data_IF_594259028195
#
_entry.id   IF_594259028195
#
_cell.length_a   1.000
_cell.length_b   1.000
_cell.length_c   1.000
_cell.angle_alpha   90.00
_cell.angle_beta   90.00
_cell.angle_gamma   90.00
#
_symmetry.space_group_name_H-M   'P 1'
#
loop_
_entity.id
_entity.type
_entity.pdbx_description
1 polymer ?
#
# COMPACT_ATOMS: atom_id res chain seq x y z
N UNK A 1 15.97 -5.97 -1.87
CA UNK A 1 15.93 -5.23 -0.81
C UNK A 1 16.11 -3.75 -0.71
N UNK A 2 15.64 -2.95 -0.17
CA UNK A 2 15.25 -2.03 -0.54
C UNK A 2 16.70 -1.13 -0.61
N UNK A 3 16.97 -0.57 -1.52
CA UNK A 3 18.23 0.04 -2.28
C UNK A 3 18.59 1.81 -1.54
N UNK A 4 19.70 2.14 -0.97
CA UNK A 4 19.37 3.61 -0.57
C UNK A 4 20.91 4.13 -1.50
N UNK A 5 21.17 4.90 -2.28
CA UNK A 5 22.64 5.67 -2.95
C UNK A 5 23.24 5.84 -1.73
N UNK A 6 22.61 6.11 -0.96
CA UNK A 6 23.73 6.95 0.44
C UNK A 6 22.68 6.34 1.82
N UNK A 7 23.39 5.29 2.03
CA UNK A 7 22.84 4.38 3.43
C UNK A 7 22.98 5.51 4.74
N UNK A 8 24.39 6.01 4.76
CA UNK A 8 24.73 6.61 5.93
C UNK A 8 23.74 7.79 6.62
N UNK A 9 23.27 8.05 5.09
CA UNK A 9 22.12 9.75 5.57
C UNK A 9 20.89 9.35 6.34
N UNK A 10 20.66 7.81 5.61
CA UNK A 10 19.32 7.37 6.35
C UNK A 10 19.15 7.00 7.89
N UNK A 11 20.77 6.73 7.94
CA UNK A 11 21.15 6.08 9.24
C UNK A 11 20.92 7.32 10.35
N UNK A 12 21.35 8.60 9.94
CA UNK A 12 21.64 9.83 10.34
C UNK A 12 19.52 10.88 10.85
N UNK A 13 18.81 9.96 10.12
CA UNK A 13 17.79 10.66 9.94
C UNK A 13 16.98 10.38 11.28
N UNK A 14 16.42 10.96 11.66
CA UNK A 14 15.31 10.59 12.94
C UNK A 14 14.21 9.69 12.82
N UNK A 15 14.06 8.28 13.16
CA UNK A 15 13.14 7.36 13.02
C UNK A 15 11.92 7.68 13.75
N UNK A 16 10.92 7.11 13.62
CA UNK A 16 10.15 6.37 12.57
C UNK A 16 10.04 7.63 11.10
N UNK A 17 9.98 7.40 9.69
CA UNK A 17 10.08 7.83 9.15
C UNK A 17 8.65 6.85 8.12
N UNK A 18 7.91 7.75 6.71
CA UNK A 18 7.63 6.67 5.63
C UNK A 18 8.73 7.26 4.62
N UNK A 19 9.37 6.59 4.16
CA UNK A 19 9.88 6.71 2.89
C UNK A 19 9.26 6.65 1.67
N UNK A 20 9.86 7.22 0.66
CA UNK A 20 8.57 7.48 -0.99
C UNK A 20 9.74 7.09 -2.03
N UNK A 21 10.12 5.88 -2.78
CA UNK A 21 11.06 5.48 -3.36
C UNK A 21 10.00 6.33 -4.87
N UNK A 22 10.55 7.44 -5.15
CA UNK A 22 10.00 8.20 -6.35
C UNK A 22 10.29 7.65 -7.40
N UNK A 23 11.06 6.81 -7.97
CA UNK A 23 11.52 6.12 -9.47
C UNK A 23 10.55 5.13 -9.39
N UNK A 24 10.15 4.15 -8.36
CA UNK A 24 8.84 3.25 -8.47
C UNK A 24 8.08 4.12 -8.55
N UNK A 25 7.58 4.82 -7.59
CA UNK A 25 5.79 5.17 -7.56
C UNK A 25 5.80 6.53 -9.64
N UNK A 26 6.74 6.68 -9.89
CA UNK A 26 6.71 7.73 -11.15
C UNK A 26 6.23 6.21 -12.24
N UNK A 27 7.72 5.19 -12.40
CA UNK A 27 7.14 4.29 -13.13
C UNK A 27 5.54 3.51 -13.39
N UNK A 28 5.02 3.23 -12.07
CA UNK A 28 3.96 3.27 -11.86
C UNK A 28 2.97 3.70 -12.47
N UNK A 29 3.02 5.33 -11.74
CA UNK A 29 1.60 6.28 -12.61
C UNK A 29 2.15 6.45 -13.89
N UNK A 30 3.31 6.79 -14.53
CA UNK A 30 2.76 6.36 -16.13
C UNK A 30 2.71 5.22 -16.54
N UNK A 31 2.93 3.85 -16.33
CA UNK A 31 2.63 2.72 -16.77
C UNK A 31 1.03 3.10 -16.83
N UNK A 32 0.09 2.73 -15.82
CA UNK A 32 -0.97 3.25 -15.59
C UNK A 32 -1.35 4.26 -16.46
N UNK A 33 -0.77 5.10 -16.59
CA UNK A 33 -1.50 6.60 -17.39
C UNK A 33 -1.63 6.01 -18.65
N UNK A 34 -0.64 5.69 -19.45
CA UNK A 34 -0.25 5.10 -20.32
C UNK A 34 -1.07 3.57 -20.95
N UNK A 35 -1.82 2.80 -19.91
CA UNK A 35 -2.05 1.80 -20.17
C UNK A 35 -3.88 2.45 -20.34
N UNK A 36 -4.23 3.03 -19.57
CA UNK A 36 -5.46 4.08 -19.74
C UNK A 36 -5.74 4.33 -20.81
N UNK A 37 -4.62 5.46 -21.41
CA UNK A 37 -4.86 6.03 -22.77
C UNK A 37 -4.81 4.85 -24.03
N UNK A 38 -4.00 3.55 -23.77
CA UNK A 38 -4.17 2.79 -24.79
C UNK A 38 -5.42 2.37 -25.28
N UNK A 39 -5.96 1.65 -23.73
CA UNK A 39 -7.34 0.97 -24.02
C UNK A 39 -8.54 1.64 -23.78
N UNK A 40 -8.26 2.73 -23.86
CA UNK A 40 -9.54 3.43 -23.45
C UNK A 40 -10.30 3.78 -22.26
N UNK A 41 -9.96 3.49 -21.66
CA UNK A 41 -10.63 3.05 -19.99
C UNK A 41 -9.62 3.72 -18.86
N UNK A 42 -10.41 4.93 -18.54
CA UNK A 42 -10.22 6.23 -17.73
C UNK A 42 -9.92 4.88 -16.20
N UNK A 43 -8.98 6.07 -14.98
CA UNK A 43 -8.64 6.08 -13.76
C UNK A 43 -9.07 6.83 -13.06
N UNK A 44 -9.48 6.19 -12.03
CA UNK A 44 -9.90 7.02 -11.04
C UNK A 44 -8.81 6.41 -9.80
N UNK A 45 -7.62 7.76 -9.20
CA UNK A 45 -6.95 7.22 -8.43
C UNK A 45 -8.21 7.39 -6.93
N UNK A 46 -7.99 6.05 -5.98
CA UNK A 46 -8.75 6.01 -5.21
C UNK A 46 -7.92 7.04 -3.54
N UNK A 47 -8.28 8.39 -3.25
CA UNK A 47 -7.50 8.85 -2.05
C UNK A 47 -7.46 8.18 -1.08
N UNK A 48 -8.11 7.51 -0.64
CA UNK A 48 -7.77 6.30 0.82
C UNK A 48 -7.06 5.69 1.05
N UNK A 49 -6.48 5.62 -0.25
CA UNK A 49 -4.74 4.66 -0.05
C UNK A 49 -3.54 5.24 0.40
N UNK A 50 -3.56 6.76 -0.02
CA UNK A 50 -2.49 7.48 0.26
C UNK A 50 -2.61 9.48 0.04
N UNK A 51 -2.38 9.89 1.01
CA UNK A 51 -3.23 11.63 0.61
C UNK A 51 -2.11 11.98 0.49
N UNK A 52 -0.94 11.79 0.74
CA UNK A 52 0.73 12.63 0.55
C UNK A 52 0.23 13.45 -1.00
N UNK A 53 0.50 14.83 -0.67
CA UNK A 53 0.46 15.66 -1.19
C UNK A 53 1.38 15.96 -2.38
N UNK A 54 2.82 15.36 -2.23
CA UNK A 54 3.30 15.84 -3.61
C UNK A 54 3.31 14.13 -4.42
N UNK A 55 2.89 12.99 -3.70
CA UNK A 55 2.05 11.82 -4.40
C UNK A 55 1.17 12.15 -5.35
N UNK A 56 -0.36 12.58 -4.67
CA UNK A 56 -1.17 12.65 -4.88
C UNK A 56 -1.26 14.21 -6.19
N UNK A 57 -0.75 15.21 -6.12
CA UNK A 57 -0.49 15.88 -7.18
C UNK A 57 0.16 15.44 -8.51
N UNK A 58 1.16 15.25 -8.40
CA UNK A 58 2.18 14.28 -9.67
C UNK A 58 0.85 13.26 -10.22
N UNK A 59 -0.17 12.55 -9.31
CA UNK A 59 -1.10 11.14 -10.08
C UNK A 59 -2.00 12.49 -10.83
N UNK A 60 -2.70 13.49 -10.25
CA UNK A 60 -3.40 14.60 -10.47
C UNK A 60 -2.97 15.35 -12.34
N UNK A 61 -1.55 15.37 -12.11
CA UNK A 61 -0.96 15.80 -12.92
C UNK A 61 -0.90 15.03 -14.39
N UNK A 62 -0.80 13.52 -14.30
CA UNK A 62 -0.94 12.72 -15.40
C UNK A 62 -2.60 12.28 -15.92
N UNK A 63 -3.49 13.29 -16.16
CA UNK A 63 -4.61 13.08 -16.14
C UNK A 63 -5.98 11.78 -16.15
N UNK A 64 -5.73 11.95 -14.60
CA UNK A 64 -6.58 10.65 -13.32
C UNK A 64 -7.52 11.06 -13.12
N UNK A 65 -8.85 11.12 -12.17
CA UNK A 65 -9.48 10.91 -12.26
C UNK A 65 -9.36 11.08 -10.19
N UNK A 66 -10.00 11.15 -9.82
CA UNK A 66 -10.24 10.96 -8.40
C UNK A 66 -11.25 10.25 -7.79
N UNK A 67 -11.15 9.08 -7.45
CA UNK A 67 -12.76 7.96 -6.25
C UNK A 67 -12.36 8.58 -4.61
N UNK A 68 -12.70 9.36 -4.16
CA UNK A 68 -13.26 9.88 -3.04
C UNK A 68 -14.32 9.21 -2.21
N UNK A 69 -14.32 9.27 -0.39
CA UNK A 69 -15.35 8.47 0.19
C UNK A 69 -15.34 9.18 1.32
N UNK A 70 -15.33 10.74 0.99
CA UNK A 70 -15.47 11.26 2.23
C UNK A 70 -15.57 12.67 1.51
N UNK A 71 -16.53 13.90 2.08
CA UNK A 71 -16.46 15.15 1.28
C UNK A 71 -14.80 15.84 1.83
N UNK A 72 -14.41 15.69 2.81
CA UNK A 72 -12.96 16.23 2.16
C UNK A 72 -11.57 15.50 2.12
N UNK A 73 -12.02 14.33 1.32
CA UNK A 73 -11.33 13.84 -0.19
C UNK A 73 -11.93 14.41 -1.12
N UNK A 74 -13.03 14.75 -1.50
CA UNK A 74 -13.77 15.38 -2.60
C UNK A 74 -12.69 17.14 -2.43
N UNK A 75 -12.70 17.75 -1.21
CA UNK A 75 -12.11 18.97 -1.35
C UNK A 75 -10.62 19.04 -1.76
N UNK A 76 -9.62 17.69 -1.49
CA UNK A 76 -8.97 17.49 -1.20
C UNK A 76 -8.00 17.16 -2.58
N UNK A 77 -9.38 16.68 -3.32
CA UNK A 77 -9.30 16.36 -4.96
C UNK A 77 -8.88 17.44 -6.08
N UNK A 78 -9.72 18.33 -5.21
CA UNK A 78 -9.74 19.88 -6.05
C UNK A 78 -8.86 20.59 -5.83
N UNK A 79 -8.35 21.14 -4.71
CA UNK A 79 -7.06 21.58 -4.27
C UNK A 79 -5.60 20.98 -5.02
N UNK A 80 -5.92 19.54 -4.77
CA UNK A 80 -4.99 18.50 -5.53
C UNK A 80 -4.49 18.78 -7.16
N UNK A 81 -5.80 19.32 -7.77
CA UNK A 81 -5.63 19.70 -8.85
C UNK A 81 -6.23 18.98 -10.13
N UNK A 82 -7.08 18.05 -9.40
CA UNK A 82 -8.10 16.57 -10.22
C UNK A 82 -8.94 17.82 -10.99
N UNK A 83 -9.64 17.45 -12.26
CA UNK A 83 -10.48 17.98 -12.82
C UNK A 83 -11.67 17.34 -12.21
N UNK A 84 -12.76 18.68 -11.93
CA UNK A 84 -14.15 18.57 -10.99
C UNK A 84 -14.59 17.45 -11.79
N UNK A 85 -14.72 17.25 -12.81
CA UNK A 85 -15.65 16.64 -13.63
C UNK A 85 -15.22 14.96 -14.06
N UNK A 86 -13.91 14.89 -13.36
CA UNK A 86 -13.22 13.57 -13.28
C UNK A 86 -13.01 13.30 -11.56
N UNK A 87 -14.10 13.89 -10.96
CA UNK A 87 -14.17 13.48 -8.96
C UNK A 87 -15.35 12.59 -8.94
N UNK A 88 -15.25 11.35 -8.84
CA UNK A 88 -16.47 10.24 -8.33
C UNK A 88 -16.57 10.35 -6.80
N UNK A 89 -17.32 10.95 -5.62
CA UNK A 89 -18.10 10.51 -4.64
C UNK A 89 -18.78 8.96 -4.33
N UNK A 90 -17.57 7.81 -3.86
CA UNK A 90 -18.45 6.68 -3.42
C UNK A 90 -18.83 6.51 -1.64
N UNK A 91 -19.10 5.43 -1.26
CA UNK A 91 -18.92 5.45 0.36
C UNK A 91 -20.26 5.66 0.81
N UNK A 92 -20.64 4.54 1.54
CA UNK A 92 -22.17 4.06 2.24
C UNK A 92 -22.40 5.63 3.09
N UNK A 93 -21.93 6.23 3.45
CA UNK A 93 -22.00 7.10 4.55
C UNK A 93 -22.25 8.66 4.55
N UNK A 94 -22.26 9.19 2.97
CA UNK A 94 -22.41 10.26 2.65
C UNK A 94 -23.16 11.32 3.68
N UNK A 95 -22.86 12.32 4.22
CA UNK A 95 -23.86 13.48 4.80
C UNK A 95 -24.60 14.16 3.96
N UNK A 96 -25.94 14.97 4.66
CA UNK A 96 -26.70 15.54 3.49
C UNK A 96 -25.68 17.34 3.29
N UNK A 97 -24.61 17.80 4.25
CA UNK A 97 -23.29 18.80 4.23
C UNK A 97 -22.44 18.23 2.97
N UNK A 98 -22.10 16.64 3.10
CA UNK A 98 -20.66 16.75 2.39
C UNK A 98 -21.19 16.14 0.74
N UNK A 99 -23.05 15.76 0.73
CA UNK A 99 -23.76 16.08 -0.56
C UNK A 99 -23.45 17.23 -1.35
N UNK A 100 -24.23 17.77 -0.79
CA UNK A 100 -24.42 19.40 -1.10
C UNK A 100 -23.02 20.18 -1.37
N UNK A 101 -22.20 20.32 0.06
CA UNK A 101 -20.31 20.65 -0.56
C UNK A 101 -20.33 20.09 -1.88
N UNK A 102 -20.33 18.85 -2.72
CA UNK A 102 -19.85 18.38 -3.25
C UNK A 102 -20.76 18.72 -4.56
N UNK A 103 -22.49 18.90 -4.20
CA UNK A 103 -22.89 19.71 -5.61
C UNK A 103 -22.51 20.94 -5.79
N UNK A 104 -22.21 21.93 -4.71
CA UNK A 104 -21.67 23.06 -5.02
C UNK A 104 -20.12 22.81 -5.69
N UNK A 105 -19.52 22.03 -5.37
CA UNK A 105 -18.02 22.11 -6.05
C UNK A 105 -18.33 21.43 -7.96
N UNK A 106 -19.31 21.11 -8.02
CA UNK A 106 -19.70 20.22 -9.44
C UNK A 106 -19.09 19.58 -9.86
N UNK A 107 -19.51 17.93 -9.24
CA UNK A 107 -17.94 17.19 -9.11
C UNK A 107 -18.87 16.38 -10.61
N UNK A 108 -17.72 15.28 -10.91
CA UNK A 108 -18.12 14.34 -12.11
C UNK A 108 -19.49 13.47 -11.72
N UNK A 109 -19.68 12.89 -10.49
CA UNK A 109 -20.65 11.53 -10.16
C UNK A 109 -20.54 11.31 -8.54
N UNK A 110 -21.61 11.40 -8.50
CA UNK A 110 -21.84 10.43 -6.99
C UNK A 110 -21.81 8.58 -8.06
N UNK A 111 -20.98 7.95 -6.78
CA UNK A 111 -21.73 6.55 -6.66
C UNK A 111 -22.11 5.93 -5.66
N UNK A 112 -23.28 6.00 -5.99
CA UNK A 112 -24.82 5.68 -5.12
C UNK A 112 -25.05 4.54 -4.23
N UNK A 113 -25.20 4.39 -2.89
CA UNK A 113 -24.83 3.08 -2.57
C UNK A 113 -26.28 2.18 -1.95
N UNK A 114 -27.49 3.33 -1.85
CA UNK A 114 -28.65 3.09 -1.35
C UNK A 114 -29.66 3.79 -2.40
N UNK A 115 -31.38 3.03 -1.94
CA UNK A 115 -32.09 4.17 -2.42
C UNK A 115 -32.15 5.32 -1.90
N UNK A 116 -32.30 5.25 -0.34
CA UNK A 116 -32.53 6.57 0.42
C UNK A 116 -31.18 7.17 0.17
N UNK A 117 -30.01 6.86 -0.42
CA UNK A 117 -29.37 8.16 -0.72
C UNK A 117 -29.82 8.63 -1.96
N UNK A 118 -30.29 7.94 -2.64
CA UNK A 118 -30.52 8.71 -4.59
C UNK A 118 -31.35 9.78 -3.85
N UNK A 119 -32.90 9.47 -3.28
CA UNK A 119 -33.42 10.46 -2.52
C UNK A 119 -32.91 11.64 -2.32
N UNK A 120 -31.81 11.30 -1.19
CA UNK A 120 -31.47 12.72 -0.52
C UNK A 120 -30.49 13.77 -1.39
N UNK A 121 -29.93 12.93 -1.95
CA UNK A 121 -29.11 13.50 -3.53
C UNK A 121 -30.48 14.47 -3.91
N UNK A 122 -31.17 13.57 -4.69
CA UNK A 122 -32.51 13.97 -5.61
C UNK A 122 -33.34 15.61 -5.05
N UNK A 123 -33.51 15.30 -3.70
CA UNK A 123 -34.18 16.93 -2.75
C UNK A 123 -32.86 17.46 -2.79
N UNK A 124 -32.23 17.89 -2.71
CA UNK A 124 -30.95 18.32 -2.52
C UNK A 124 -30.02 19.00 -3.48
N UNK A 125 -30.15 18.20 -4.61
CA UNK A 125 -29.93 18.52 -5.86
C UNK A 125 -31.07 19.55 -6.33
N UNK A 126 -32.34 19.02 -6.47
CA UNK A 126 -33.96 19.77 -6.67
C UNK A 126 -33.52 21.38 -5.99
N UNK A 127 -33.55 21.54 -4.36
CA UNK A 127 -33.16 22.36 -3.81
C UNK A 127 -32.22 23.67 -4.33
N UNK A 128 -31.26 22.94 -4.67
CA UNK A 128 -29.97 24.11 -5.31
C UNK A 128 -30.62 24.70 -6.46
N UNK A 129 -31.66 23.79 -7.46
CA UNK A 129 -31.56 23.89 -8.69
C UNK A 129 -30.61 23.26 -9.37
N UNK A 130 -29.67 22.12 -9.33
CA UNK A 130 -29.09 21.77 -10.39
C UNK A 130 -29.30 20.50 -10.02
N UNK A 131 -28.66 19.81 -11.47
CA UNK A 131 -28.45 18.32 -11.53
C UNK A 131 -27.73 17.45 -10.67
N UNK A 132 -27.87 16.50 -10.33
CA UNK A 132 -26.70 15.25 -9.71
C UNK A 132 -26.45 13.90 -10.92
N UNK A 133 -25.44 14.49 -11.18
CA UNK A 133 -25.23 13.09 -12.34
C UNK A 133 -24.44 12.01 -11.07
N UNK A 134 -25.11 10.99 -11.13
CA UNK A 134 -25.32 9.43 -10.20
C UNK A 134 -24.83 8.39 -11.23
N UNK A 135 -24.35 7.73 -10.65
CA UNK A 135 -23.89 6.13 -10.64
C UNK A 135 -24.35 5.35 -9.71
N UNK A 136 -25.26 4.16 -9.92
CA UNK A 136 -25.83 2.85 -8.91
C UNK A 136 -24.66 1.94 -8.64
N UNK A 137 -24.22 2.35 -7.82
CA UNK A 137 -23.30 1.17 -7.30
C UNK A 137 -23.93 0.00 -6.60
N UNK A 138 -23.32 -1.45 -7.51
CA UNK A 138 -24.15 -2.71 -7.54
C UNK A 138 -23.30 -3.08 -6.85
N UNK A 139 -23.51 -3.94 -6.02
CA UNK A 139 -22.95 -5.46 -5.86
C UNK A 139 -23.67 -6.91 -6.08
N UNK A 140 -22.55 -7.29 -7.16
CA UNK A 140 -22.25 -8.18 -7.95
C UNK A 140 -22.63 -9.51 -7.50
N UNK A 141 -22.36 -9.78 -6.61
CA UNK A 141 -21.99 -10.84 -5.61
C UNK A 141 -20.74 -11.82 -5.72
N UNK A 142 -19.94 -11.12 -6.26
CA UNK A 142 -18.74 -11.70 -6.09
C UNK A 142 -18.12 -12.60 -5.20
N UNK A 143 -17.46 -13.72 -4.92
CA UNK A 143 -16.62 -13.44 -3.74
C UNK A 143 -15.04 -13.65 -4.59
N UNK A 144 -14.01 -12.87 -4.38
CA UNK A 144 -13.16 -12.07 -4.70
C UNK A 144 -11.92 -12.95 -4.00
N UNK A 145 -11.91 -13.88 -3.36
CA UNK A 145 -11.26 -14.90 -2.03
C UNK A 145 -10.01 -14.06 -1.09
N UNK A 146 -10.69 -12.61 -1.11
CA UNK A 146 -9.78 -11.55 -0.86
C UNK A 146 -9.92 -11.89 1.45
N UNK A 147 -9.23 -11.36 1.81
CA UNK A 147 -9.79 -11.10 3.09
C UNK A 147 -10.79 -10.67 3.86
N UNK A 148 -11.47 -10.96 4.96
CA UNK A 148 -12.66 -10.94 5.06
C UNK A 148 -13.39 -9.58 5.18
N UNK A 149 -12.26 -8.73 5.70
CA UNK A 149 -12.10 -7.20 5.99
C UNK A 149 -12.46 -6.45 4.92
N UNK A 150 -12.17 -7.13 3.69
CA UNK A 150 -11.17 -6.41 2.32
C UNK A 150 -12.11 -6.60 1.44
N UNK A 151 -13.20 -7.75 1.78
CA UNK A 151 -14.20 -8.17 0.83
C UNK A 151 -15.23 -7.42 0.69
N UNK A 152 -15.88 -6.75 -0.61
CA UNK A 152 -17.34 -6.14 -0.69
C UNK A 152 -18.31 -6.38 -1.42
N UNK A 153 -18.02 -7.80 -2.28
CA UNK A 153 -18.68 -8.16 -2.98
C UNK A 153 -19.77 -9.20 -2.83
N UNK A 154 -19.84 -9.85 -1.84
CA UNK A 154 -20.89 -10.47 -0.74
C UNK A 154 -22.20 -10.21 -0.68
N UNK A 155 -23.27 -10.96 -1.08
CA UNK A 155 -24.85 -10.55 -0.48
C UNK A 155 -25.03 -9.95 1.06
N UNK A 156 -24.43 -10.32 1.92
CA UNK A 156 -24.80 -9.76 3.28
C UNK A 156 -23.51 -8.37 3.31
N UNK A 157 -23.04 -7.89 2.71
CA UNK A 157 -22.43 -6.30 2.99
C UNK A 157 -22.96 -5.09 3.15
N UNK A 158 -22.14 -4.01 3.60
CA UNK A 158 -22.95 -3.16 3.63
C UNK A 158 -23.00 -1.88 2.64
N UNK A 159 -22.17 -2.89 1.50
CA UNK A 159 -22.09 -1.79 0.55
C UNK A 159 -23.13 -2.25 -1.56
N UNK A 160 -23.43 -1.10 -1.66
CA UNK A 160 -24.34 -1.36 -3.01
C UNK A 160 -25.67 -1.97 -2.63
N UNK A 161 -26.19 -1.11 -4.14
CA UNK A 161 -27.70 -1.54 -4.59
C UNK A 161 -27.52 -2.86 -4.44
N UNK A 162 -28.41 -3.57 -4.38
CA UNK A 162 -28.89 -5.25 -4.07
C UNK A 162 -29.84 -5.25 -5.11
N UNK A 163 -29.79 -6.44 -6.07
CA UNK A 163 -30.82 -6.85 -7.31
C UNK A 163 -31.84 -6.80 -6.57
N UNK A 164 -32.60 -7.22 -5.79
CA UNK A 164 -34.18 -7.24 -5.06
C UNK A 164 -34.56 -5.58 -5.06
N UNK A 165 -33.60 -4.64 -4.91
CA UNK A 165 -34.05 -3.14 -5.51
C UNK A 165 -33.91 -2.38 -6.57
N UNK A 166 -33.18 -2.99 -7.18
CA UNK A 166 -32.95 -2.54 -8.88
C UNK A 166 -34.34 -1.91 -9.65
N UNK A 167 -35.50 -2.22 -9.52
CA UNK A 167 -37.04 -2.06 -9.85
C UNK A 167 -36.97 -0.52 -9.49
N UNK A 168 -36.75 -0.67 -7.91
CA UNK A 168 -37.62 0.97 -7.31
C UNK A 168 -36.13 1.58 -7.19
N UNK A 169 -34.97 1.11 -7.49
CA UNK A 169 -33.78 1.83 -8.43
C UNK A 169 -34.67 3.02 -9.60
N UNK A 170 -34.82 2.13 -10.69
CA UNK A 170 -35.35 2.72 -11.79
C UNK A 170 -36.88 3.58 -11.55
N UNK A 171 -37.18 2.90 -10.76
CA UNK A 171 -38.37 4.32 -10.19
C UNK A 171 -37.92 5.34 -9.59
N UNK A 172 -37.34 5.80 -9.04
CA UNK A 172 -36.69 6.45 -8.76
C UNK A 172 -36.35 7.51 -9.43
N UNK A 173 -34.84 7.02 -10.57
CA UNK A 173 -34.06 7.81 -11.69
C UNK A 173 -35.55 8.39 -12.52
N UNK A 174 -36.51 7.64 -12.62
CA UNK A 174 -37.43 7.86 -14.10
C UNK A 174 -38.28 8.73 -13.32
N UNK A 175 -38.54 8.77 -11.64
CA UNK A 175 -39.34 9.96 -11.32
C UNK A 175 -38.64 11.11 -11.01
N UNK A 176 -37.35 11.15 -11.04
CA UNK A 176 -36.55 12.55 -10.65
C UNK A 176 -36.67 13.41 -11.64
N UNK A 177 -36.41 14.45 -11.75
CA UNK A 177 -35.92 16.01 -12.43
C UNK A 177 -34.67 16.29 -12.31
N UNK A 178 -33.95 15.79 -10.80
CA UNK A 178 -32.67 16.64 -10.16
C UNK A 178 -31.60 15.28 -10.41
N UNK A 179 -32.08 14.13 -10.71
CA UNK A 179 -31.03 13.11 -10.89
C UNK A 179 -30.27 12.83 -12.50
N UNK A 180 -29.09 12.70 -12.43
CA UNK A 180 -28.86 12.46 -13.99
C UNK A 180 -27.94 11.58 -14.40
N UNK A 181 -28.65 10.02 -14.39
CA UNK A 181 -28.07 8.56 -14.42
C UNK A 181 -26.96 8.43 -15.40
N UNK A 182 -26.19 8.14 -15.05
CA UNK A 182 -24.53 8.32 -15.98
C UNK A 182 -24.49 6.09 -16.64
N UNK A 183 -24.81 5.96 -15.03
CA UNK A 183 -24.38 4.13 -15.45
C UNK A 183 -24.11 3.51 -14.13
N UNK A 184 -23.52 2.69 -13.88
CA UNK A 184 -23.43 1.47 -12.99
C UNK A 184 -21.61 1.48 -12.40
N UNK A 185 -21.69 1.03 -11.50
CA UNK A 185 -20.04 1.44 -10.83
C UNK A 185 -20.20 -0.20 -9.67
N UNK A 186 -19.30 -0.82 -9.92
CA UNK A 186 -19.01 -1.70 -9.14
C UNK A 186 -17.83 -1.76 -8.14
N UNK A 187 -17.42 -2.63 -7.35
CA UNK A 187 -16.26 -3.10 -6.46
C UNK A 187 -16.59 -4.27 -5.64
N UNK A 188 -15.38 -5.11 -6.13
CA UNK A 188 -15.51 -6.53 -5.11
C UNK A 188 -14.79 -6.91 -4.52
N UNK A 189 -13.37 -6.02 -4.32
CA UNK A 189 -12.43 -5.96 -3.02
C UNK A 189 -11.53 -5.59 -3.37
N UNK A 190 -10.10 -6.20 -2.60
CA UNK A 190 -8.86 -5.61 -2.56
C UNK A 190 -7.92 -6.34 -2.53
N UNK A 191 -6.44 -6.37 -2.94
CA UNK A 191 -5.46 -7.25 -2.87
C UNK A 191 -6.18 -8.10 -3.58
N UNK A 192 -6.18 -8.14 -4.69
CA UNK A 192 -6.80 -9.60 -5.75
C UNK A 192 -5.58 -9.51 -6.57
N UNK A 193 -5.11 -11.02 -6.41
CA UNK A 193 -3.80 -11.38 -6.70
C UNK A 193 -4.07 -12.66 -7.99
N UNK A 194 -5.17 -13.11 -7.93
CA UNK A 194 -6.11 -13.85 -9.15
C UNK A 194 -6.77 -13.14 -10.21
N UNK A 195 -5.59 -12.45 -10.93
CA UNK A 195 -6.29 -11.30 -12.01
C UNK A 195 -7.34 -11.74 -12.76
N UNK A 196 -6.88 -12.76 -13.36
CA UNK A 196 -7.31 -14.00 -14.47
C UNK A 196 -8.86 -13.70 -14.03
N UNK A 197 -8.96 -14.64 -13.37
CA UNK A 197 -10.15 -15.38 -12.72
C UNK A 197 -10.67 -14.31 -12.33
N UNK A 198 -10.47 -13.84 -11.46
CA UNK A 198 -11.80 -12.37 -10.77
C UNK A 198 -11.69 -11.38 -11.55
N UNK A 199 -10.88 -11.31 -12.42
CA UNK A 199 -11.53 -9.56 -13.00
C UNK A 199 -12.26 -10.48 -14.18
N UNK A 200 -11.83 -11.04 -14.85
CA UNK A 200 -12.67 -12.08 -15.94
C UNK A 200 -14.48 -12.12 -15.53
N UNK A 201 -14.53 -12.72 -14.30
CA UNK A 201 -15.97 -12.89 -13.76
C UNK A 201 -17.09 -11.56 -13.41
N UNK A 202 -15.42 -10.42 -12.84
CA UNK A 202 -16.66 -9.27 -12.71
C UNK A 202 -16.72 -8.27 -13.86
N UNK A 203 -16.16 -8.90 -15.08
CA UNK A 203 -16.52 -8.38 -16.58
C UNK A 203 -17.74 -9.25 -16.97
N UNK A 204 -17.89 -10.55 -17.11
CA UNK A 204 -19.02 -11.33 -17.40
C UNK A 204 -20.62 -10.52 -16.64
N UNK A 205 -20.38 -10.53 -15.11
CA UNK A 205 -21.49 -10.13 -13.96
C UNK A 205 -21.73 -8.26 -14.31
N UNK A 206 -20.48 -8.11 -14.36
CA UNK A 206 -20.70 -6.08 -15.00
C UNK A 206 -22.05 -6.30 -16.28
N UNK A 207 -21.47 -6.86 -17.49
CA UNK A 207 -21.78 -7.21 -18.75
C UNK A 207 -23.51 -7.67 -18.49
N UNK A 208 -22.97 -8.46 -17.87
CA UNK A 208 -25.07 -9.09 -17.61
C UNK A 208 -26.11 -7.82 -17.05
N UNK A 209 -25.48 -7.31 -15.69
CA UNK A 209 -26.13 -6.43 -14.87
C UNK A 209 -26.56 -5.20 -16.02
N UNK A 210 -25.48 -4.65 -16.88
CA UNK A 210 -25.51 -3.59 -17.85
C UNK A 210 -27.10 -3.92 -18.75
N UNK A 211 -26.97 -5.02 -19.56
CA UNK A 211 -28.04 -5.55 -19.86
C UNK A 211 -29.46 -5.63 -19.01
N UNK A 212 -29.28 -6.27 -18.45
CA UNK A 212 -30.58 -6.16 -17.57
C UNK A 212 -31.18 -4.26 -17.48
N UNK A 213 -30.06 -3.27 -16.92
CA UNK A 213 -31.01 -2.45 -16.86
C UNK A 213 -31.17 -1.52 -18.21
N UNK A 214 -31.00 -2.08 -18.98
CA UNK A 214 -30.83 -1.18 -20.37
C UNK A 214 -32.04 -2.24 -20.96
N UNK A 215 -32.47 -3.33 -20.78
CA UNK A 215 -33.63 -4.23 -21.38
C UNK A 215 -34.88 -3.22 -20.46
N UNK A 216 -34.88 -2.91 -19.07
CA UNK A 216 -35.78 -1.94 -18.45
C UNK A 216 -35.49 -0.89 -18.77
N UNK A 217 -35.21 0.02 -19.51
CA UNK A 217 -35.07 1.07 -20.52
C UNK A 217 -34.04 2.38 -19.83
N UNK A 218 -33.29 1.64 -19.57
CA UNK A 218 -32.26 2.45 -18.55
C UNK A 218 -31.11 2.51 -19.55
N UNK A 219 -30.03 3.72 -19.96
CA UNK A 219 -29.68 4.18 -20.73
C UNK A 219 -28.57 3.78 -19.95
N UNK A 220 -27.09 3.08 -19.70
CA UNK A 220 -26.14 2.82 -19.56
C UNK A 220 -24.90 3.31 -19.85
N UNK A 221 -24.30 4.39 -19.80
CA UNK A 221 -23.61 5.43 -20.61
C UNK A 221 -21.79 5.23 -19.79
N UNK A 222 -21.79 4.36 -18.78
CA UNK A 222 -20.75 4.20 -18.08
C UNK A 222 -20.36 3.42 -17.05
N UNK A 223 -19.44 2.37 -17.39
CA UNK A 223 -19.34 1.54 -16.50
C UNK A 223 -17.85 1.15 -15.51
N UNK A 224 -18.24 1.37 -13.81
CA UNK A 224 -16.95 1.76 -13.65
C UNK A 224 -16.79 0.18 -12.78
N UNK A 225 -15.70 -0.35 -13.22
CA UNK A 225 -15.09 -1.46 -12.78
C UNK A 225 -14.30 -1.52 -11.12
N UNK A 226 -14.75 -0.59 -10.55
CA UNK A 226 -13.98 0.09 -9.27
C UNK A 226 -12.09 -0.24 -8.77
N UNK A 227 -11.59 -0.73 -7.95
CA UNK A 227 -10.49 -1.13 -8.23
C UNK A 227 -9.94 -2.68 -7.44
N UNK A 228 -9.15 -2.81 -6.60
CA UNK A 228 -8.77 -4.02 -5.96
C UNK A 228 -7.45 -4.69 -6.51
N UNK A 229 -6.77 -4.24 -7.79
CA UNK A 229 -5.23 -4.88 -8.27
C UNK A 229 -4.61 -5.03 -6.78
N UNK A 230 -4.05 -6.71 -6.40
CA UNK A 230 -3.15 -6.34 -5.72
C UNK A 230 -1.66 -6.35 -5.53
N UNK A 231 -0.89 -5.97 -5.08
CA UNK A 231 0.26 -6.10 -5.02
C UNK A 231 1.57 -7.27 -4.52
N UNK A 232 2.92 -7.17 -4.60
CA UNK A 232 3.46 -8.27 -4.00
C UNK A 232 3.87 -7.82 -2.39
N UNK A 233 3.77 -8.20 -1.41
CA UNK A 233 4.45 -7.94 -0.29
C UNK A 233 5.09 -9.10 -0.11
N UNK A 234 5.50 -9.77 -0.69
CA UNK A 234 6.73 -11.00 -0.15
C UNK A 234 7.92 -10.29 -1.08
N UNK A 235 7.84 -10.10 -2.05
CA UNK A 235 9.06 -9.73 -3.38
C UNK A 235 8.85 -8.93 -3.59
N UNK A 236 8.94 -7.26 -3.21
CA UNK A 236 8.38 -6.37 -3.57
C UNK A 236 9.73 -5.82 -4.62
N UNK A 237 10.43 -6.32 -4.69
CA UNK A 237 11.75 -5.98 -5.64
C UNK A 237 11.37 -6.73 -7.03
N UNK A 238 11.27 -8.10 -6.75
CA UNK A 238 11.05 -8.74 -8.23
C UNK A 238 9.88 -7.94 -8.72
N UNK A 239 8.78 -7.52 -8.03
CA UNK A 239 7.77 -6.91 -8.87
C UNK A 239 7.23 -5.33 -8.41
N UNK A 240 7.99 -4.88 -8.19
CA UNK A 240 7.87 -3.60 -7.75
C UNK A 240 6.79 -2.99 -8.64
N UNK A 241 6.36 -3.04 -9.46
CA UNK A 241 5.20 -2.19 -10.05
C UNK A 241 3.86 -3.46 -10.59
N UNK A 242 2.51 -3.60 -10.28
CA UNK A 242 1.54 -4.71 -10.13
C UNK A 242 1.75 -4.86 -11.75
N UNK A 243 1.14 -5.78 -11.93
CA UNK A 243 0.91 -6.36 -13.77
C UNK A 243 -0.58 -5.55 -14.10
N UNK A 244 -0.23 -4.24 -14.09
CA UNK A 244 -1.77 -2.84 -14.54
C UNK A 244 -2.27 -3.58 -16.39
N UNK A 245 -0.73 -4.23 -16.98
CA UNK A 245 -1.04 -4.64 -18.36
C UNK A 245 -2.32 -5.66 -18.26
N UNK A 246 -1.83 -6.77 -17.51
CA UNK A 246 -2.59 -8.05 -17.58
C UNK A 246 -4.14 -7.50 -17.29
N UNK A 247 -4.34 -6.34 -16.11
CA UNK A 247 -5.57 -6.14 -15.70
C UNK A 247 -6.40 -5.10 -16.78
N UNK A 248 -5.86 -4.31 -17.47
CA UNK A 248 -6.37 -3.58 -18.45
C UNK A 248 -6.73 -4.38 -19.72
N UNK A 249 -5.85 -5.71 -20.13
CA UNK A 249 -5.86 -6.13 -20.83
C UNK A 249 -7.30 -7.27 -20.77
N UNK A 250 -7.39 -7.68 -19.69
CA UNK A 250 -8.41 -8.72 -19.00
C UNK A 250 -9.82 -8.08 -19.10
N UNK A 251 -10.31 -6.70 -18.57
CA UNK A 251 -11.19 -5.62 -19.43
C UNK A 251 -11.21 -5.50 -20.51
N UNK A 252 -10.23 -4.99 -21.27
CA UNK A 252 -10.55 -4.54 -22.72
C UNK A 252 -11.22 -6.33 -23.60
N UNK A 253 -10.84 -7.31 -23.26
CA UNK A 253 -10.95 -8.53 -23.74
C UNK A 253 -12.17 -8.82 -23.16
N UNK A 254 -13.08 -9.04 -22.09
CA UNK A 254 -13.75 -9.87 -21.75
C UNK A 254 -15.10 -9.17 -21.20
N UNK A 255 -14.82 -7.55 -21.23
CA UNK A 255 -16.21 -6.92 -20.40
C UNK A 255 -16.96 -6.70 -22.27
N UNK A 256 -18.14 -6.98 -22.40
CA UNK A 256 -18.68 -6.67 -22.91
C UNK A 256 -19.42 -5.10 -23.25
N UNK A 257 -19.67 -4.19 -24.08
CA UNK A 257 -19.89 -3.18 -24.26
C UNK A 257 -20.25 -2.61 -25.24
N UNK A 258 -20.99 -1.51 -25.48
CA UNK A 258 -21.22 -1.02 -26.53
C UNK A 258 -19.84 0.46 -26.71
N UNK A 259 -19.49 0.33 -28.01
CA UNK A 259 -18.60 1.41 -28.18
C UNK A 259 -18.85 2.78 -27.43
N UNK A 260 -20.41 3.28 -27.18
CA UNK A 260 -20.20 4.65 -26.66
C UNK A 260 -20.19 4.44 -25.19
N UNK A 261 -20.06 3.45 -24.64
CA UNK A 261 -19.71 3.22 -23.20
C UNK A 261 -18.79 3.53 -22.65
N UNK A 262 -18.52 4.44 -22.03
CA UNK A 262 -17.17 4.93 -21.20
C UNK A 262 -17.29 3.73 -19.85
N UNK A 263 -15.70 3.36 -20.19
CA UNK A 263 -15.62 2.17 -19.10
C UNK A 263 -13.88 2.84 -17.95
N UNK A 264 -14.32 2.74 -16.54
CA UNK A 264 -13.17 3.32 -15.63
C UNK A 264 -13.08 2.35 -14.60
N UNK A 265 -11.61 2.52 -14.27
CA UNK A 265 -11.31 1.71 -12.51
C UNK A 265 -10.57 2.79 -11.44
N UNK A 266 -11.04 1.96 -10.86
CA UNK A 266 -10.24 2.86 -9.08
C UNK A 266 -9.15 2.28 -8.52
N UNK A 267 -8.13 2.07 -9.40
CA UNK A 267 -6.65 2.09 -8.56
C UNK A 267 -6.41 2.70 -7.03
N UNK A 268 -6.15 1.79 -5.89
CA UNK A 268 -5.82 3.15 -4.81
C UNK A 268 -4.21 1.85 -4.60
N UNK A 269 -4.45 0.91 -4.01
CA UNK A 269 -3.09 -0.10 -3.52
C UNK A 269 -2.19 0.01 -4.24
N UNK A 270 -2.32 0.02 -5.71
CA UNK A 270 -1.70 -0.05 -6.81
C UNK A 270 -0.61 0.73 -7.45
N UNK A 271 -0.98 1.61 -7.19
CA UNK A 271 -0.64 2.90 -7.81
C UNK A 271 0.61 3.14 -6.58
N UNK A 272 0.95 3.00 -5.15
CA UNK A 272 1.68 3.67 -3.76
C UNK A 272 2.05 2.82 -2.99
N UNK A 273 1.28 1.42 -2.82
CA UNK A 273 1.80 0.82 -1.90
C UNK A 273 3.35 0.10 -2.13
N UNK A 274 3.82 -0.27 -2.96
CA UNK A 274 5.66 -0.40 -3.48
C UNK A 274 6.18 0.41 -2.93
N UNK A 275 6.23 1.83 -3.55
CA UNK A 275 7.00 2.88 -3.52
C UNK A 275 7.12 3.27 -1.82
N UNK A 276 6.08 2.90 -1.01
CA UNK A 276 6.26 3.37 0.31
C UNK A 276 7.20 1.83 1.41
N UNK A 277 7.65 2.61 2.14
CA UNK A 277 8.21 1.63 3.52
C UNK A 277 8.20 2.34 4.59
N UNK A 278 7.74 1.98 5.92
CA UNK A 278 8.12 2.30 6.99
C UNK A 278 9.48 2.38 7.54
N UNK A 279 10.12 3.41 7.54
CA UNK A 279 11.67 3.36 8.07
C UNK A 279 11.62 3.40 9.91
N UNK A 280 12.28 2.50 10.48
CA UNK A 280 12.24 2.16 12.00
C UNK A 280 13.52 1.52 12.48
N UNK A 281 14.02 1.94 14.08
CA UNK A 281 15.33 1.88 14.19
C UNK A 281 14.78 0.66 15.59
N UNK A 282 15.90 -0.07 15.41
CA UNK A 282 15.38 -0.98 16.35
C UNK A 282 15.90 -0.08 17.90
N UNK A 283 15.09 -0.28 19.29
CA UNK A 283 15.71 0.50 20.24
C UNK A 283 16.15 -0.61 21.41
N UNK A 284 15.49 -1.48 21.33
CA UNK A 284 16.54 -2.65 22.66
C UNK A 284 16.22 -3.90 21.86
N UNK A 285 16.60 -5.27 22.06
CA UNK A 285 16.27 -6.28 22.33
C UNK A 285 16.62 -7.44 23.38
N UNK A 286 15.49 -7.84 23.36
CA UNK A 286 14.89 -8.20 24.57
C UNK A 286 14.42 -9.64 24.80
N UNK A 287 15.69 -10.75 24.93
CA UNK A 287 15.53 -11.95 25.27
C UNK A 287 14.51 -12.60 26.45
N UNK A 288 14.03 -13.35 25.99
CA UNK A 288 12.93 -14.15 26.46
C UNK A 288 13.94 -15.71 26.98
N UNK A 289 12.77 -16.68 27.08
CA UNK A 289 13.39 -17.56 27.79
C UNK A 289 13.46 -18.81 26.24
N UNK A 290 11.68 -17.89 25.38
CA UNK A 290 11.58 -18.97 24.08
C UNK A 290 12.18 -18.21 23.12
N UNK A 291 12.15 -16.82 22.72
CA UNK A 291 11.93 -15.81 21.96
C UNK A 291 12.36 -14.74 22.49
N UNK A 292 13.06 -14.10 21.29
CA UNK A 292 13.57 -13.04 21.27
C UNK A 292 13.10 -12.02 20.29
N UNK A 293 12.91 -10.84 21.52
CA UNK A 293 12.21 -9.43 20.98
C UNK A 293 12.87 -8.26 20.01
N UNK A 294 12.58 -7.87 19.16
CA UNK A 294 13.20 -6.40 18.64
C UNK A 294 12.41 -5.70 18.77
N UNK A 295 12.19 -4.60 20.16
CA UNK A 295 11.32 -3.41 19.70
C UNK A 295 11.98 -2.08 19.29
N UNK A 296 11.30 -2.17 18.44
CA UNK A 296 11.38 -0.87 17.93
C UNK A 296 10.33 0.21 18.09
N UNK A 297 11.02 1.82 17.40
CA UNK A 297 10.37 2.89 17.60
C UNK A 297 9.22 3.19 16.96
N UNK A 298 9.11 2.86 15.32
CA UNK A 298 7.57 2.42 15.17
C UNK A 298 6.67 1.77 15.90
N UNK A 299 5.27 1.96 16.01
CA UNK A 299 4.12 0.94 16.34
C UNK A 299 2.95 0.86 15.66
N UNK A 300 2.45 0.20 16.21
CA UNK A 300 0.73 0.13 15.60
C UNK A 300 0.14 1.05 15.31
N UNK A 301 0.68 2.33 16.30
CA UNK A 301 -0.16 3.93 15.92
C UNK A 301 0.58 4.37 14.22
N UNK A 302 1.96 4.09 13.84
CA UNK A 302 2.21 4.04 12.33
C UNK A 302 1.88 3.53 11.74
N UNK A 303 1.71 2.24 11.76
CA UNK A 303 1.24 1.15 10.81
C UNK A 303 0.28 0.20 11.63
N UNK A 304 -0.93 0.11 11.14
CA UNK A 304 -2.18 -0.45 12.47
C UNK A 304 -2.37 -1.79 11.43
N UNK A 305 -1.78 -1.94 10.50
CA UNK A 305 -2.75 -2.90 9.32
C UNK A 305 -2.19 -4.61 9.80
N UNK A 306 -0.41 -4.77 10.18
CA UNK A 306 -0.63 -6.16 11.22
C UNK A 306 -1.57 -6.21 12.12
N UNK A 307 -1.52 -5.55 12.97
CA UNK A 307 -2.82 -5.28 14.34
C UNK A 307 -4.16 -5.58 13.83
N UNK A 308 -4.57 -4.99 12.83
CA UNK A 308 -6.05 -4.81 12.30
C UNK A 308 -6.14 -6.08 11.74
N UNK A 309 -5.58 -6.15 10.55
CA UNK A 309 -5.79 -6.85 9.34
C UNK A 309 -4.83 -8.23 9.60
N UNK A 310 -4.08 -8.74 10.33
CA UNK A 310 -3.14 -9.86 10.38
C UNK A 310 -2.18 -9.58 9.11
N UNK A 311 -1.82 -8.19 8.42
CA UNK A 311 -1.57 -8.15 7.19
C UNK A 311 -0.14 -8.54 7.42
N UNK A 312 0.47 -9.45 6.19
CA UNK A 312 1.87 -9.24 5.98
C UNK A 312 2.28 -7.96 5.54
N UNK A 313 3.83 -7.94 6.06
CA UNK A 313 5.00 -6.94 5.70
C UNK A 313 6.07 -7.53 5.54
N UNK A 314 6.89 -7.45 4.50
CA UNK A 314 8.13 -7.76 4.61
C UNK A 314 9.46 -7.05 5.22
N UNK A 315 9.86 -7.41 6.30
CA UNK A 315 10.29 -6.43 6.86
C UNK A 315 12.31 -7.20 7.03
N UNK A 316 13.19 -6.19 6.55
CA UNK A 316 14.56 -6.15 6.15
C UNK A 316 15.45 -5.91 7.15
N UNK A 317 16.78 -5.83 8.15
CA UNK A 317 17.78 -4.84 8.45
C UNK A 317 18.77 -4.14 7.07
N UNK A 318 18.16 -3.41 7.23
CA UNK A 318 19.33 -2.50 6.22
C UNK A 318 20.41 -2.44 6.75
N UNK A 319 20.51 -1.94 7.89
CA UNK A 319 22.56 -2.18 8.52
C UNK A 319 22.78 -2.97 8.85
N UNK A 320 22.41 -4.57 8.60
CA UNK A 320 23.43 -5.48 8.75
C UNK A 320 23.47 -5.79 6.90
N UNK A 321 22.97 -5.41 6.05
CA UNK A 321 22.60 -5.52 4.74
C UNK A 321 24.06 -4.91 4.31
N UNK A 322 23.65 -3.58 4.90
CA UNK A 322 25.02 -2.52 4.13
C UNK A 322 26.19 -2.57 4.55
N UNK A 323 26.52 -2.99 6.30
CA UNK A 323 27.36 -3.24 6.59
C UNK A 323 28.27 -4.87 6.26
N UNK A 324 27.44 -5.67 5.43
CA UNK A 324 27.81 -6.52 4.38
C UNK A 324 28.31 -6.22 3.05
N UNK A 325 27.85 -5.49 2.03
CA UNK A 325 28.29 -4.92 0.99
C UNK A 325 29.65 -4.39 1.49
N UNK A 326 30.04 -3.02 2.33
CA UNK A 326 31.23 -3.09 2.58
C UNK A 326 32.26 -3.78 2.91
N UNK A 327 31.88 -4.83 3.86
CA UNK A 327 32.95 -6.08 3.86
C UNK A 327 33.22 -6.43 2.57
N UNK A 328 32.49 -6.72 1.62
CA UNK A 328 32.89 -7.82 0.78
C UNK A 328 33.31 -6.52 -0.50
N UNK A 329 33.25 -5.50 -0.62
CA UNK A 329 34.22 -4.33 -1.51
C UNK A 329 35.44 -4.17 -0.97
N UNK A 330 35.58 -4.36 0.58
CA UNK A 330 36.72 -4.34 1.08
C UNK A 330 37.53 -5.36 1.04
N UNK A 331 36.95 -6.56 0.72
CA UNK A 331 37.80 -7.74 0.47
C UNK A 331 38.42 -7.86 -1.04
N UNK A 332 37.60 -7.14 -1.81
CA UNK A 332 37.46 -7.44 -3.59
C UNK A 332 38.91 -6.15 -3.60
N UNK A 333 39.04 -5.28 -2.86
CA UNK A 333 39.74 -4.12 -2.94
C UNK A 333 41.49 -4.86 -2.75
N UNK A 334 41.18 -5.78 -1.16
CA UNK A 334 42.43 -6.45 -1.15
C UNK A 334 42.90 -7.74 -1.60
N UNK A 335 42.18 -7.77 -2.63
CA UNK A 335 42.51 -8.94 -3.33
C UNK A 335 43.29 -8.75 -4.99
N UNK A 336 43.04 -7.64 -5.19
CA UNK A 336 43.67 -6.88 -6.05
C UNK A 336 45.26 -6.16 -6.15
N UNK A 337 45.45 -6.69 -4.81
CA UNK A 337 46.96 -5.73 -4.55
C UNK A 337 48.16 -6.72 -4.58
N UNK A 338 48.00 -8.30 -4.31
CA UNK A 338 48.54 -9.05 -4.44
C UNK A 338 49.41 -9.05 -5.79
N UNK A 339 50.54 -8.48 -5.79
CA UNK A 339 51.32 -8.77 -6.65
C UNK A 339 52.44 -10.27 -6.43
N UNK A 340 52.81 -10.63 -7.83
CA UNK A 340 52.96 -11.95 -7.84
C UNK A 340 54.54 -11.88 -7.48
N UNK A 341 54.85 -12.54 -6.58
CA UNK A 341 56.73 -13.38 -6.52
C UNK A 341 57.37 -13.25 -5.87
N UNK A 342 57.51 -14.12 -5.07
CA UNK A 342 59.33 -14.73 -4.83
C UNK A 342 58.82 -16.12 -3.73
N UNK A 343 59.39 -17.14 -4.63
CA UNK A 343 59.63 -18.69 -4.16
C UNK A 343 60.45 -18.63 -2.86
N UNK A 344 60.20 -18.76 -1.70
CA UNK A 344 61.37 -19.49 -0.98
C UNK A 344 61.33 -20.97 -0.55
N UNK A 345 62.22 -21.84 -0.69
CA UNK A 345 62.46 -23.29 -0.59
C UNK A 345 62.40 -23.51 0.75
N UNK A 346 61.93 -25.14 0.84
CA UNK A 346 61.56 -25.90 2.07
C UNK A 346 63.14 -26.18 2.38
N UNK A 347 63.11 -26.59 4.16
CA UNK A 347 64.06 -26.87 4.89
C UNK A 347 63.11 -27.26 6.01
N UNK A 348 63.62 -28.45 6.27
CA UNK A 348 63.14 -29.25 7.54
C UNK A 348 63.63 -28.98 8.81
N UNK A 349 63.51 -29.44 9.78
CA UNK A 349 62.44 -30.27 10.67
C UNK A 349 63.38 -29.78 11.95
N UNK A 350 62.15 -30.27 13.52
CA UNK A 350 62.40 -31.06 14.31
C UNK A 350 62.83 -29.95 15.83
N UNK A 351 61.63 -30.47 16.97
CA UNK A 351 62.20 -29.88 18.31
C UNK A 351 60.86 -30.52 19.08
N UNK A 352 61.18 -31.52 19.80
CA UNK A 352 60.10 -32.12 20.99
C UNK A 352 59.92 -31.25 22.13
N UNK A 353 58.67 -31.37 22.41
CA UNK A 353 59.09 -31.19 24.54
C UNK A 353 57.70 -31.13 25.28
N UNK A 354 57.09 -31.55 25.68
CA UNK A 354 56.24 -31.84 27.21
C UNK A 354 55.41 -30.70 27.74
N UNK A 355 54.26 -30.99 28.35
CA UNK A 355 53.64 -30.05 28.83
C UNK A 355 54.11 -29.68 30.26
N UNK A 356 53.70 -28.73 30.82
CA UNK A 356 53.73 -27.77 32.36
C UNK A 356 52.25 -27.39 32.51
N UNK A 357 51.90 -28.28 33.75
CA UNK A 357 50.58 -27.82 34.81
C UNK A 357 50.81 -26.49 35.42
N UNK A 358 49.66 -26.58 36.77
CA UNK A 358 48.89 -25.28 36.71
C UNK A 358 49.66 -24.46 37.73
N UNK A 359 49.02 -23.52 38.02
CA UNK A 359 49.12 -22.30 38.99
C UNK A 359 49.48 -21.20 38.55
N UNK A 360 48.72 -19.92 38.85
CA UNK A 360 49.16 -18.83 38.92
C UNK A 360 47.32 -18.23 39.01
N UNK A 361 47.13 -17.29 40.22
CA UNK A 361 46.54 -16.66 40.84
C UNK A 361 45.92 -15.11 40.05
N UNK A 362 44.50 -15.38 39.96
CA UNK A 362 43.45 -13.97 40.16
C UNK A 362 44.03 -12.70 40.60
N UNK A 363 44.11 -11.71 39.99
CA UNK A 363 44.34 -10.89 39.81
C UNK A 363 42.79 -9.48 39.44
N UNK A 364 42.77 -8.73 40.47
CA UNK A 364 41.29 -7.87 40.03
C UNK A 364 42.04 -6.52 39.57
N UNK A 365 40.97 -6.67 38.52
CA UNK A 365 41.28 -5.51 37.50
C UNK A 365 39.94 -5.18 36.94
N UNK A 366 39.62 -3.78 37.12
CA UNK A 366 38.34 -3.13 36.89
C UNK A 366 37.61 -3.08 35.28
N UNK A 367 36.36 -3.48 35.45
CA UNK A 367 35.35 -2.50 34.60
C UNK A 367 35.72 -1.97 33.18
N UNK A 368 34.83 -3.40 32.52
CA UNK A 368 34.38 -3.05 31.09
C UNK A 368 33.51 -3.62 30.75
N UNK A 369 32.25 -3.02 31.13
CA UNK A 369 31.36 -3.88 30.39
C UNK A 369 30.91 -4.00 29.21
N UNK A 370 31.08 -5.35 28.80
CA UNK A 370 30.87 -6.46 28.09
C UNK A 370 30.85 -5.99 26.51
N UNK A 371 31.72 -6.45 25.73
CA UNK A 371 31.85 -6.96 23.97
C UNK A 371 32.21 -7.65 23.72
N UNK A 372 31.90 -9.13 24.86
CA UNK A 372 32.09 -10.47 24.43
C UNK A 372 31.28 -11.62 24.55
N UNK A 373 30.35 -11.44 23.94
CA UNK A 373 29.12 -12.21 23.63
C UNK A 373 28.95 -11.97 21.90
N UNK A 374 29.95 -11.81 21.51
CA UNK A 374 29.62 -12.17 19.56
C UNK A 374 30.20 -12.99 19.10
N UNK A 375 30.26 -14.33 20.02
CA UNK A 375 30.43 -15.42 19.20
C UNK A 375 29.59 -16.24 18.65
N UNK A 376 29.07 -16.39 17.54
CA UNK A 376 28.48 -17.86 16.85
C UNK A 376 27.15 -16.96 17.09
N UNK A 377 26.44 -16.23 16.59
CA UNK A 377 24.83 -16.64 16.37
C UNK A 377 24.59 -16.87 14.76
N UNK A 378 23.94 -17.50 14.52
CA UNK A 378 23.83 -18.19 12.94
C UNK A 378 23.20 -17.36 12.13
N UNK A 379 23.63 -17.15 10.33
CA UNK A 379 23.44 -16.35 9.71
C UNK A 379 22.02 -15.87 9.38
N UNK A 380 21.46 -16.37 10.51
CA UNK A 380 19.73 -16.13 10.46
C UNK A 380 18.95 -16.09 11.62
N UNK A 381 18.86 -15.05 12.37
CA UNK A 381 17.84 -15.44 13.88
C UNK A 381 16.13 -15.24 13.84
N UNK A 382 15.66 -15.92 14.44
CA UNK A 382 13.92 -15.99 14.51
C UNK A 382 13.26 -14.29 15.78
N UNK A 383 13.19 -13.46 15.10
CA UNK A 383 12.70 -12.54 16.16
C UNK A 383 11.12 -12.37 15.76
N UNK A 384 10.74 -11.66 17.25
CA UNK A 384 9.42 -11.79 17.36
C UNK A 384 9.72 -9.48 17.28
N UNK A 385 9.04 -9.40 16.48
CA UNK A 385 9.24 -7.87 16.06
C UNK A 385 7.92 -6.71 16.27
N UNK A 386 8.34 -6.31 17.92
CA UNK A 386 7.16 -5.49 18.17
C UNK A 386 7.56 -3.58 18.54
N UNK A 387 6.30 -3.15 18.10
CA UNK A 387 6.45 -1.63 18.52
C UNK A 387 6.49 -1.23 20.27
N UNK A 388 6.46 -0.12 20.28
CA UNK A 388 6.49 0.65 21.61
C UNK A 388 5.36 0.93 21.92
N UNK A 389 4.16 0.70 21.66
CA UNK A 389 2.77 0.55 22.33
C UNK A 389 2.42 -0.03 23.29
N UNK A 390 1.62 -0.19 24.18
CA UNK A 390 1.57 0.05 25.44
C UNK A 390 0.08 -1.30 25.00
N UNK A 391 0.44 -1.94 23.93
CA UNK A 391 -0.82 -3.01 23.70
C UNK A 391 -0.01 -4.54 23.53
N UNK A 392 -0.56 -5.45 23.42
CA UNK A 392 -0.09 -7.06 23.14
C UNK A 392 -0.49 -6.99 21.73
N UNK A 393 -1.47 -6.63 21.25
CA UNK A 393 -1.06 -6.32 19.56
C UNK A 393 -0.27 -5.70 18.85
N UNK A 394 0.38 -4.74 19.56
CA UNK A 394 1.50 -3.74 18.46
C UNK A 394 2.95 -4.84 18.46
N UNK A 395 2.46 -5.91 17.17
CA UNK A 395 3.48 -7.09 16.46
C UNK A 395 2.78 -6.71 15.25
N UNK A 396 4.41 -6.83 14.96
CA UNK A 396 5.00 -6.59 13.27
C UNK A 396 4.74 -8.27 12.51
N UNK A 397 5.74 -9.22 13.30
CA UNK A 397 5.52 -10.33 13.13
C UNK A 397 6.08 -11.05 14.27
N UNK A 398 5.71 -12.62 14.18
CA UNK A 398 6.10 -13.34 15.14
C UNK A 398 7.35 -14.39 14.12
N UNK A 399 8.52 -15.01 14.90
CA UNK A 399 9.19 -15.75 14.47
C UNK A 399 10.08 -15.30 12.94
N UNK A 400 10.19 -13.76 12.69
CA UNK A 400 10.92 -13.76 11.55
C UNK A 400 12.15 -13.69 11.94
N UNK A 401 12.75 -13.98 10.05
CA UNK A 401 14.03 -14.61 10.01
C UNK A 401 14.62 -13.33 9.78
N UNK A 402 15.39 -12.66 10.24
CA UNK A 402 16.56 -11.99 10.10
C UNK A 402 17.68 -11.87 10.24
N UNK A 403 19.02 -11.12 9.48
CA UNK A 403 20.03 -11.32 9.85
C UNK A 403 20.34 -10.82 11.83
N UNK A 404 21.38 -11.15 11.93
CA UNK A 404 21.42 -10.99 13.47
C UNK A 404 21.39 -9.07 13.79
N UNK A 405 20.37 -8.93 14.52
CA UNK A 405 19.92 -7.57 15.19
C UNK A 405 20.53 -7.37 15.97
N UNK A 406 20.88 -5.79 16.03
CA UNK A 406 21.24 -4.91 17.41
C UNK A 406 20.46 -4.06 17.51
N UNK A 407 20.64 -3.54 19.28
CA UNK A 407 20.19 -1.63 19.19
C UNK A 407 20.60 -0.64 18.26
N UNK A 408 20.38 0.03 17.59
CA UNK A 408 20.56 1.26 16.69
C UNK A 408 20.20 0.12 15.08
N UNK A 409 20.08 -0.67 14.95
CA UNK A 409 20.18 -0.95 13.64
C UNK A 409 18.52 -0.33 12.62
N UNK A 410 18.67 0.03 11.45
CA UNK A 410 17.52 0.41 10.98
C UNK A 410 16.82 -0.50 10.11
N UNK A 411 15.73 -0.84 10.52
CA UNK A 411 14.84 -1.91 9.95
C UNK A 411 13.23 -1.13 8.41
N UNK A 412 13.20 -1.96 7.73
CA UNK A 412 12.50 -1.27 6.82
C UNK A 412 11.21 -1.73 6.84
N UNK A 413 9.81 -1.60 6.66
CA UNK A 413 8.48 -2.41 6.51
C UNK A 413 8.31 -2.10 5.30
N UNK A 414 8.11 -2.83 4.41
CA UNK A 414 7.96 -2.90 2.72
C UNK A 414 6.73 -2.59 2.58
N UNK A 415 6.30 -1.64 1.27
CA UNK A 415 4.99 -2.17 0.91
C UNK A 415 4.07 -1.55 1.44
N UNK A 416 4.84 -0.11 2.07
CA UNK A 416 3.74 0.33 3.18
C UNK A 416 2.98 1.71 2.63
N UNK A 417 3.34 1.57 1.49
CA UNK A 417 2.52 2.82 1.03
C UNK A 417 1.29 3.27 0.42
N UNK A 418 0.26 2.19 0.97
CA UNK A 418 -0.72 2.64 0.69
C UNK A 418 -1.42 2.07 2.29
N UNK A 419 -2.46 2.65 2.80
CA UNK A 419 -3.34 2.16 4.19
C UNK A 419 -2.08 2.35 5.12
N UNK A 420 -0.97 2.96 4.94
CA UNK A 420 -0.07 3.46 5.97
C UNK A 420 -0.16 4.78 6.50
N UNK A 421 0.25 5.49 5.91
CA UNK A 421 0.40 7.03 6.82
C UNK A 421 -1.33 7.49 6.59
N UNK A 422 -1.93 7.53 5.92
CA UNK A 422 -3.91 7.39 5.92
C UNK A 422 -3.86 6.89 7.48
N UNK A 423 -3.91 5.96 8.22
CA UNK A 423 -4.21 5.43 9.12
C UNK A 423 -3.65 5.65 10.21
N UNK A 424 -2.83 6.13 9.88
CA UNK A 424 -1.82 6.35 11.76
C UNK A 424 -2.43 7.15 12.10
N UNK A 425 -2.11 7.22 13.53
CA UNK A 425 -2.98 7.87 14.82
C UNK A 425 -1.97 8.12 15.86
N UNK A 426 -2.31 9.19 16.83
CA UNK A 426 -1.46 9.86 17.73
C UNK A 426 -1.79 8.41 19.19
N UNK A 427 -1.57 7.49 19.04
CA UNK A 427 -2.07 6.89 20.16
C UNK A 427 -1.09 6.55 20.91
N UNK A 428 -1.01 6.89 22.16
CA UNK A 428 -0.43 7.49 23.37
C UNK A 428 0.61 8.50 23.46
N UNK A 429 -0.29 9.60 22.60
CA UNK A 429 0.12 10.91 22.58
C UNK A 429 1.52 10.60 21.63
N UNK A 430 1.72 9.70 20.67
CA UNK A 430 3.07 9.96 19.93
C UNK A 430 2.95 10.46 18.60
N UNK A 431 3.72 11.42 18.12
CA UNK A 431 3.94 11.81 16.90
C UNK A 431 3.98 10.83 15.69
N UNK A 432 2.69 11.63 14.55
CA UNK A 432 2.89 11.16 13.07
C UNK A 432 4.49 11.04 12.71
N UNK A 433 4.49 9.54 12.03
CA UNK A 433 5.84 9.66 11.50
C UNK A 433 6.21 10.82 10.60
N UNK A 434 7.35 11.48 10.01
CA UNK A 434 6.90 12.60 8.55
C UNK A 434 7.43 11.19 7.19
N UNK A 435 7.27 11.96 6.21
CA UNK A 435 7.51 11.97 5.24
C UNK A 435 8.88 12.14 4.42
N UNK A 436 9.46 11.17 3.71
CA UNK A 436 11.15 11.60 3.63
C UNK A 436 11.15 10.48 1.49
N UNK A 437 11.38 11.62 1.10
CA UNK A 437 11.38 11.08 -0.59
C UNK A 437 12.76 11.01 -0.96
N UNK A 438 13.25 9.75 -1.90
CA UNK A 438 14.52 9.30 -2.48
C UNK A 438 14.65 10.76 -3.29
N UNK A 439 14.19 11.68 -4.06
CA UNK A 439 14.54 12.88 -4.67
C UNK A 439 15.52 13.42 -3.49
N UNK A 440 14.91 13.73 -2.54
CA UNK A 440 15.01 14.68 -1.37
C UNK A 440 16.99 14.33 -0.48
N UNK A 441 17.11 13.06 -0.70
CA UNK A 441 18.13 12.48 -0.64
C UNK A 441 19.21 12.04 -1.71
N UNK A 442 18.89 12.73 -2.99
CA UNK A 442 19.62 12.56 -4.50
C UNK A 442 20.40 14.19 -4.00
N UNK A 443 20.00 15.04 -3.59
CA UNK A 443 19.94 16.61 -3.54
C UNK A 443 21.20 17.20 -2.76
N UNK A 444 21.92 16.60 -1.87
CA UNK A 444 22.97 17.21 -1.04
C UNK A 444 24.43 17.01 -1.58
#
# INVERSE_FOLDING_TARGET
MLKFNDFGRVEELATPFWYYDMDVFRKTVKLAASLSERYGIGAHYALKANVEPRLVSYIASKGFGADCVSGNEVKYAVESGFARSSIVFAGVGKSDKEISDALDLGIGCFNVESLMEMQVIDALAASKGVRANVSLRINPNIDAHTHRYVTTGLYENKFGISRHEFEAAIDILKGSKALDFKGLHFHIGSQITDVESVYSLECERAAEIVEWFEAHGMEVGSIDLGGGLGVDYDEPDENPVPDFEKWFRIIDKKLRRRPEQSVSIEPGRSMVAQCGSLITRVLFVKSGETKTFLIMDAGMNDLIRPALYGAYHKIENLSAHYARTESSESEDLTRHHQMPGRSWRAGEPCGDGKPAGPDRPLEKGGGGIGNDIVQSLPLGSLYDIVGPVCESSDVWGEGRELPYSKRGDILAIRSTGAYGSVMSSRYNLRDLAPAVFSDDLKLK
#
